data_IF_537557388346
#
_entry.id   IF_537557388346
#
_cell.length_a   1.000
_cell.length_b   1.000
_cell.length_c   1.000
_cell.angle_alpha   90.00
_cell.angle_beta   90.00
_cell.angle_gamma   90.00
#
_symmetry.space_group_name_H-M   'P 1'
#
loop_
_entity.id
_entity.type
_entity.pdbx_description
1 polymer ?
#
# COMPACT_ATOMS: atom_id res chain seq x y z
N UNK A 1 -25.70 45.78 15.03
CA UNK A 1 -24.26 46.02 15.19
C UNK A 1 -23.70 44.23 15.36
N UNK A 2 -22.85 43.74 14.92
CA UNK A 2 -22.29 42.63 15.26
C UNK A 2 -21.25 42.95 16.52
N UNK A 3 -20.91 42.12 17.74
CA UNK A 3 -19.81 42.26 18.27
C UNK A 3 -18.57 42.14 17.64
N UNK A 4 -17.25 43.11 17.95
CA UNK A 4 -16.11 43.37 17.46
C UNK A 4 -14.98 42.22 17.49
N UNK A 5 -15.49 41.83 18.99
CA UNK A 5 -15.06 39.72 19.18
C UNK A 5 -15.99 38.88 17.99
N UNK A 6 -16.97 39.00 17.48
CA UNK A 6 -17.64 37.79 16.86
C UNK A 6 -16.86 38.17 15.76
N UNK A 7 -16.82 39.19 15.01
CA UNK A 7 -16.21 39.31 13.92
C UNK A 7 -14.73 38.88 13.71
N UNK A 8 -14.22 39.22 14.56
CA UNK A 8 -12.85 38.86 14.74
C UNK A 8 -12.86 37.11 15.16
N UNK A 9 -13.39 36.22 16.29
CA UNK A 9 -13.94 34.99 15.99
C UNK A 9 -14.05 34.01 15.02
N UNK A 10 -15.23 35.28 14.03
CA UNK A 10 -15.49 34.42 12.64
C UNK A 10 -14.15 34.62 11.91
N UNK A 11 -13.52 35.83 11.57
CA UNK A 11 -12.83 36.12 10.39
C UNK A 11 -11.41 34.55 10.70
N UNK A 12 -11.13 34.50 12.35
CA UNK A 12 -10.22 33.53 12.97
C UNK A 12 -10.59 32.08 12.10
N UNK A 13 -11.66 31.61 12.78
CA UNK A 13 -12.43 30.32 12.15
C UNK A 13 -12.42 30.67 10.67
N UNK A 14 -12.70 30.91 9.71
CA UNK A 14 -12.30 31.48 8.04
C UNK A 14 -11.23 31.29 7.65
N UNK A 15 -10.61 31.71 8.26
CA UNK A 15 -8.97 31.27 7.74
C UNK A 15 -8.11 30.68 8.05
N UNK A 16 -8.48 29.60 9.76
CA UNK A 16 -8.15 28.60 10.11
C UNK A 16 -8.55 27.18 9.11
N UNK A 17 -10.43 27.50 8.84
CA UNK A 17 -10.72 26.53 7.38
C UNK A 17 -9.77 26.38 6.15
N UNK A 18 -9.67 28.10 5.75
CA UNK A 18 -8.94 27.68 4.41
C UNK A 18 -7.42 27.20 4.67
N UNK A 19 -7.13 27.47 5.64
CA UNK A 19 -5.27 27.23 5.83
C UNK A 19 -5.68 25.50 5.81
N UNK A 20 -7.12 24.90 6.64
CA UNK A 20 -7.05 23.54 6.71
C UNK A 20 -7.17 23.24 4.90
N UNK A 21 -7.98 23.46 4.63
CA UNK A 21 -8.26 22.76 3.01
C UNK A 21 -7.05 22.73 2.23
N UNK A 22 -6.36 24.16 2.21
CA UNK A 22 -4.80 24.35 1.34
C UNK A 22 -3.97 23.39 1.95
N UNK A 23 -3.45 23.01 2.94
CA UNK A 23 -3.07 21.96 3.35
C UNK A 23 -3.51 20.35 2.83
N UNK A 24 -4.97 19.88 3.11
CA UNK A 24 -5.41 18.93 2.48
C UNK A 24 -5.34 18.67 0.84
N UNK A 25 -5.58 19.88 0.08
CA UNK A 25 -5.18 19.98 -1.27
C UNK A 25 -4.00 19.25 -1.67
N UNK A 26 -2.73 20.24 -0.43
CA UNK A 26 -1.73 19.76 -0.94
C UNK A 26 -0.87 18.18 -0.34
N UNK A 27 -1.81 17.66 0.30
CA UNK A 27 -1.32 16.89 1.18
C UNK A 27 -2.16 15.49 0.19
N UNK A 28 -3.12 15.62 -0.36
CA UNK A 28 -3.73 14.38 -1.30
C UNK A 28 -2.90 14.50 -2.59
N UNK A 29 -2.24 15.89 -3.15
CA UNK A 29 -1.46 15.76 -4.66
C UNK A 29 0.35 15.02 -4.45
N UNK A 30 0.25 15.21 -3.17
CA UNK A 30 1.72 14.67 -2.77
C UNK A 30 1.46 13.20 -2.30
N UNK A 31 0.34 12.83 -1.63
CA UNK A 31 -0.10 11.19 -1.47
C UNK A 31 0.13 10.24 -1.98
N UNK A 32 -0.47 10.08 -3.27
CA UNK A 32 0.16 9.00 -4.36
C UNK A 32 1.34 8.73 -4.39
N UNK A 33 2.14 9.96 -4.58
CA UNK A 33 3.70 9.77 -5.16
C UNK A 33 4.30 9.06 -4.02
N UNK A 34 4.45 9.96 -2.54
CA UNK A 34 4.71 9.40 -1.84
C UNK A 34 4.81 8.41 -0.95
N UNK A 35 3.16 8.08 -0.61
CA UNK A 35 3.26 6.33 -0.93
C UNK A 35 3.77 5.24 -1.93
N UNK A 36 4.17 5.48 -2.88
CA UNK A 36 4.63 4.76 -4.19
C UNK A 36 6.03 4.76 -3.78
N UNK A 37 6.74 5.77 -3.22
CA UNK A 37 8.13 6.03 -3.30
C UNK A 37 8.64 5.35 -2.06
N UNK A 38 7.21 5.50 -0.69
CA UNK A 38 7.87 4.82 0.64
C UNK A 38 7.72 3.44 0.55
N UNK A 39 6.91 2.71 -0.40
CA UNK A 39 6.68 1.45 -0.44
C UNK A 39 7.76 0.64 -1.27
N UNK A 40 8.39 1.11 -2.51
CA UNK A 40 9.37 1.34 -3.21
C UNK A 40 10.80 0.86 -2.39
N UNK A 41 10.85 2.08 -1.75
CA UNK A 41 12.37 1.85 -0.73
C UNK A 41 11.81 0.91 0.19
N UNK A 42 11.06 0.78 0.72
CA UNK A 42 10.77 -0.15 2.52
C UNK A 42 10.87 -1.84 1.38
N UNK A 43 10.11 -1.68 1.03
CA UNK A 43 10.09 -3.16 -0.01
C UNK A 43 11.67 -3.48 -0.62
N UNK A 44 12.68 -2.70 -1.16
CA UNK A 44 13.91 -3.07 -1.12
C UNK A 44 14.93 -3.30 -0.28
N UNK A 45 14.62 -2.68 1.13
CA UNK A 45 15.20 -2.77 2.11
C UNK A 45 14.62 -4.21 2.72
N UNK A 46 13.44 -4.08 2.47
CA UNK A 46 12.65 -5.79 3.45
C UNK A 46 12.60 -7.29 2.26
N UNK A 47 12.72 -7.04 0.71
CA UNK A 47 13.17 -8.29 0.17
C UNK A 47 14.17 -8.05 -0.89
N UNK A 48 14.88 -7.19 -0.47
CA UNK A 48 16.28 -6.66 -1.82
C UNK A 48 16.09 -5.98 -3.01
N UNK A 49 16.86 -6.60 -3.80
CA UNK A 49 17.29 -5.77 -5.03
C UNK A 49 16.09 -5.74 -6.17
N UNK A 50 15.85 -7.35 -6.16
CA UNK A 50 14.66 -8.35 -6.81
C UNK A 50 12.77 -7.23 -6.79
N UNK A 51 13.06 -6.20 -5.62
CA UNK A 51 12.04 -5.17 -5.50
C UNK A 51 11.78 -4.23 -6.46
N UNK A 52 13.16 -4.13 -7.19
CA UNK A 52 12.79 -2.95 -8.11
C UNK A 52 12.39 -2.93 -9.03
N UNK A 53 11.52 -4.78 -9.21
CA UNK A 53 10.16 -4.89 -10.39
C UNK A 53 9.32 -5.16 -10.23
N UNK A 54 8.81 -4.43 -8.60
CA UNK A 54 7.71 -4.27 -8.58
C UNK A 54 6.64 -3.05 -8.55
N UNK A 55 5.81 -2.68 -9.29
CA UNK A 55 4.97 -1.38 -10.05
C UNK A 55 4.12 -1.55 -8.71
N UNK A 56 4.34 -0.32 -8.26
CA UNK A 56 3.36 0.32 -6.87
C UNK A 56 2.20 1.25 -7.55
N UNK A 57 1.14 0.65 -6.96
CA UNK A 57 -0.22 2.02 -7.24
C UNK A 57 -0.34 2.20 -6.09
N UNK A 58 -0.85 3.33 -5.91
CA UNK A 58 -1.72 3.92 -4.94
C UNK A 58 -2.97 3.39 -4.54
N UNK A 59 -3.23 3.00 -3.01
CA UNK A 59 -4.39 2.12 -2.61
C UNK A 59 -5.00 3.64 -1.81
N UNK A 60 -6.11 3.89 -2.52
CA UNK A 60 -7.13 5.27 -1.99
C UNK A 60 -8.31 4.96 -1.38
N UNK A 61 -7.66 4.21 -0.31
CA UNK A 61 -8.98 3.78 0.74
C UNK A 61 -8.53 4.34 2.07
N UNK A 62 -7.97 5.14 2.54
CA UNK A 62 -8.05 5.81 3.50
C UNK A 62 -6.80 6.87 3.63
N UNK A 63 -7.63 7.18 4.75
CA UNK A 63 -7.43 9.06 5.24
C UNK A 63 -5.91 9.60 5.13
N UNK A 64 -5.82 10.31 3.60
CA UNK A 64 -4.57 10.72 3.24
C UNK A 64 -3.76 11.85 4.32
N UNK A 65 -4.20 12.00 5.22
CA UNK A 65 -3.38 12.79 6.16
C UNK A 65 -2.24 12.51 6.62
N UNK A 66 -2.14 11.35 7.07
CA UNK A 66 -0.94 10.71 8.00
C UNK A 66 -0.83 9.03 7.18
N UNK A 67 -1.74 8.23 6.42
CA UNK A 67 -1.17 7.43 6.06
C UNK A 67 -1.06 6.71 4.65
N UNK A 68 0.11 6.08 4.56
CA UNK A 68 0.94 5.77 3.46
C UNK A 68 0.43 4.89 3.00
N UNK A 69 -0.31 4.74 1.71
CA UNK A 69 -0.54 2.97 1.07
C UNK A 69 -0.01 2.59 -0.22
N UNK A 70 0.06 1.87 -0.27
CA UNK A 70 0.84 1.00 -1.89
C UNK A 70 0.13 -0.22 -2.13
N UNK A 71 0.32 -0.67 -3.21
CA UNK A 71 0.21 -1.82 -3.68
C UNK A 71 0.71 -2.41 -5.13
N UNK A 72 1.11 -3.51 -4.78
CA UNK A 72 2.01 -4.28 -5.88
C UNK A 72 1.50 -5.63 -6.35
N UNK A 73 0.77 -5.58 -7.35
CA UNK A 73 0.34 -6.85 -8.36
C UNK A 73 1.48 -7.68 -8.61
N UNK A 74 1.49 -9.19 -7.98
CA UNK A 74 2.72 -9.56 -8.23
C UNK A 74 2.62 -10.87 -9.25
N UNK A 75 0.70 -11.76 -9.36
CA UNK A 75 0.32 -12.14 -10.39
C UNK A 75 -1.22 -12.35 -10.53
N UNK A 76 -1.65 -13.39 -11.37
CA UNK A 76 -2.82 -14.28 -11.33
C UNK A 76 -2.80 -15.74 -11.64
N UNK A 77 -2.47 -16.34 -11.19
CA UNK A 77 -1.88 -17.54 -11.05
C UNK A 77 -2.79 -18.66 -10.45
N UNK A 78 -2.46 -20.16 -10.55
CA UNK A 78 -3.42 -21.28 -10.34
C UNK A 78 -4.83 -20.95 -9.36
N UNK A 79 -5.99 -19.95 -9.78
CA UNK A 79 -7.00 -19.16 -9.50
C UNK A 79 -7.20 -18.35 -8.42
N UNK A 80 -5.71 -17.55 -8.20
CA UNK A 80 -5.36 -17.12 -7.19
C UNK A 80 -4.94 -15.45 -7.66
N UNK A 81 -5.48 -14.74 -7.20
CA UNK A 81 -4.46 -13.21 -7.35
C UNK A 81 -3.77 -12.59 -5.79
N UNK A 82 -2.78 -12.82 -6.65
CA UNK A 82 -1.33 -11.99 -5.55
C UNK A 82 -0.66 -10.80 -5.41
N UNK A 83 -1.29 -10.37 -4.42
CA UNK A 83 -0.71 -8.69 -4.08
C UNK A 83 0.14 -8.16 -2.75
N UNK A 84 1.40 -7.53 -3.15
CA UNK A 84 1.81 -6.71 -1.90
C UNK A 84 1.18 -5.87 -1.47
N UNK A 85 0.95 -5.38 -0.20
CA UNK A 85 0.38 -4.34 0.63
C UNK A 85 1.35 -3.21 1.18
N UNK A 86 1.08 -2.40 0.97
CA UNK A 86 2.44 -1.39 1.88
C UNK A 86 1.56 -0.46 2.88
N UNK A 87 1.79 -0.21 4.06
CA UNK A 87 1.25 0.38 4.48
C UNK A 87 1.84 0.78 5.45
N UNK A 88 2.35 2.27 5.80
CA UNK A 88 2.55 3.15 6.90
C UNK A 88 1.65 3.73 8.11
N UNK A 89 1.41 3.11 8.98
CA UNK A 89 0.89 4.30 10.23
C UNK A 89 1.27 4.60 11.34
N UNK A 90 1.48 5.98 11.08
CA UNK A 90 2.67 6.18 12.10
C UNK A 90 4.03 6.32 11.76
N UNK A 91 4.50 5.69 10.91
CA UNK A 91 6.28 5.68 10.96
C UNK A 91 6.45 3.90 11.20
N UNK A 92 5.39 2.93 11.17
CA UNK A 92 5.30 1.40 11.41
C UNK A 92 5.15 1.47 10.12
N UNK A 93 6.14 1.37 9.19
CA UNK A 93 5.89 0.31 8.22
C UNK A 93 5.82 -1.21 7.60
N UNK A 94 4.91 -1.59 6.99
CA UNK A 94 4.72 -3.05 6.81
C UNK A 94 4.31 -3.37 5.35
N UNK A 95 5.04 -4.49 5.47
CA UNK A 95 4.61 -5.38 3.94
C UNK A 95 3.65 -6.51 4.56
N UNK A 96 2.16 -6.37 3.81
CA UNK A 96 1.82 -7.97 4.14
C UNK A 96 1.44 -8.48 2.21
N UNK A 97 1.27 -9.77 2.61
CA UNK A 97 1.23 -10.61 1.09
C UNK A 97 -0.35 -10.75 1.40
N UNK A 98 -1.50 -10.27 -0.12
CA UNK A 98 -2.99 -10.53 0.25
C UNK A 98 -2.65 -12.18 -1.04
N UNK A 99 -3.40 -13.15 -0.82
CA UNK A 99 -4.18 -13.66 -1.26
C UNK A 99 -5.39 -14.06 -1.90
N UNK A 100 -6.04 -13.73 -3.11
CA UNK A 100 -7.67 -13.67 -3.28
C UNK A 100 -7.61 -15.05 -4.30
N UNK A 101 -8.62 -15.29 -3.64
CA UNK A 101 -9.82 -16.18 -4.67
C UNK A 101 -10.03 -15.54 -5.81
N UNK A 102 -10.00 -15.64 -7.07
CA UNK A 102 -10.48 -15.45 -8.02
C UNK A 102 -12.23 -16.24 -8.37
N UNK A 103 -12.54 -16.88 -7.60
CA UNK A 103 -13.57 -17.73 -7.80
C UNK A 103 -14.71 -17.24 -7.25
N UNK A 104 -13.88 -17.18 -5.72
CA UNK A 104 -14.63 -17.72 -4.67
C UNK A 104 -14.45 -16.29 -3.71
N UNK A 105 -15.30 -16.24 -2.50
CA UNK A 105 -14.48 -14.49 -1.82
C UNK A 105 -13.57 -14.83 -0.51
N UNK A 106 -12.59 -16.03 -0.41
CA UNK A 106 -11.62 -16.19 -0.15
C UNK A 106 -10.49 -15.53 0.18
N UNK A 107 -9.84 -14.68 1.14
CA UNK A 107 -8.74 -13.85 1.14
C UNK A 107 -8.40 -14.20 2.44
N UNK A 108 -6.30 -14.58 2.12
CA UNK A 108 -6.05 -14.49 3.08
C UNK A 108 -4.70 -13.55 3.07
N UNK A 109 -4.65 -12.97 4.40
CA UNK A 109 -3.02 -11.47 4.67
C UNK A 109 -2.42 -12.07 5.24
N UNK A 110 -1.11 -11.88 4.71
CA UNK A 110 0.30 -12.55 5.82
C UNK A 110 1.05 -11.30 5.53
N UNK A 111 1.80 -10.92 6.74
CA UNK A 111 3.09 -9.81 7.09
C UNK A 111 3.88 -11.05 6.24
N UNK A 112 4.88 -9.86 5.56
CA UNK A 112 6.26 -10.45 5.20
C UNK A 112 6.89 -9.65 5.65
N UNK A 113 8.66 -10.39 6.19
CA UNK A 113 8.86 -9.89 6.80
C UNK A 113 10.81 -9.36 6.32
N UNK A 114 10.39 -10.52 5.47
CA UNK A 114 11.62 -10.76 4.74
C UNK A 114 11.59 -11.86 3.03
N UNK A 115 12.68 -11.44 2.16
CA UNK A 115 12.01 -12.31 1.04
C UNK A 115 12.10 -13.98 0.95
N UNK A 116 12.82 -14.33 1.76
CA UNK A 116 12.66 -15.72 2.18
C UNK A 116 11.32 -16.38 2.86
N UNK A 117 11.13 -15.39 3.96
CA UNK A 117 9.66 -15.58 4.19
C UNK A 117 8.75 -15.53 3.01
N UNK A 118 8.33 -14.42 2.70
CA UNK A 118 7.68 -14.48 1.00
C UNK A 118 7.75 -15.99 -0.07
N UNK A 119 8.83 -16.08 0.10
CA UNK A 119 9.38 -17.50 -0.46
C UNK A 119 8.47 -18.60 0.39
N UNK A 120 8.86 -18.92 0.95
CA UNK A 120 8.14 -19.85 1.88
C UNK A 120 6.35 -19.68 2.08
N UNK A 121 5.60 -18.67 2.07
CA UNK A 121 4.37 -17.88 2.42
C UNK A 121 3.53 -18.88 0.94
N UNK A 122 4.49 -18.27 -0.34
CA UNK A 122 4.06 -18.32 -1.93
C UNK A 122 4.13 -19.72 -2.19
N UNK A 123 5.04 -20.80 -1.31
CA UNK A 123 4.73 -22.06 -1.55
C UNK A 123 3.90 -23.04 -0.89
N UNK A 124 2.92 -21.97 0.00
CA UNK A 124 1.77 -22.86 0.50
C UNK A 124 0.53 -22.29 -0.21
N UNK A 125 0.94 -21.63 -1.27
CA UNK A 125 -0.40 -21.37 -2.29
C UNK A 125 -0.80 -22.71 -3.70
N UNK A 126 -2.05 -22.94 -3.82
CA UNK A 126 -2.00 -23.60 -5.47
C UNK A 126 -1.28 -22.90 -6.55
N UNK A 127 -1.02 -21.88 -6.55
CA UNK A 127 -0.25 -20.99 -7.60
C UNK A 127 1.54 -21.28 -7.37
N UNK A 128 1.89 -21.85 -5.88
CA UNK A 128 2.93 -22.37 -5.94
C UNK A 128 3.90 -23.41 -7.40
N UNK A 129 2.93 -24.36 -8.00
CA UNK A 129 3.47 -25.17 -9.25
C UNK A 129 3.74 -24.67 -10.42
N UNK A 130 3.13 -23.39 -10.36
CA UNK A 130 2.84 -22.55 -11.81
C UNK A 130 4.14 -21.60 -11.22
N UNK A 131 4.55 -21.14 -10.17
CA UNK A 131 5.25 -20.13 -9.70
C UNK A 131 7.17 -20.72 -9.80
N UNK A 132 7.36 -22.00 -9.23
CA UNK A 132 8.37 -22.69 -9.22
C UNK A 132 7.99 -24.70 -9.63
N UNK A 133 7.97 -24.45 -11.42
CA UNK A 133 7.74 -25.18 -11.73
C UNK A 133 9.08 -26.26 -11.49
N UNK A 134 8.66 -27.45 -10.57
CA UNK A 134 9.99 -28.57 -10.53
C UNK A 134 10.72 -28.90 -11.19
N UNK A 135 11.81 -28.69 -11.38
CA UNK A 135 12.64 -29.52 -11.99
C UNK A 135 12.46 -30.40 -13.45
N UNK A 136 12.79 -29.61 -14.56
CA UNK A 136 13.13 -30.27 -16.20
C UNK A 136 11.77 -30.77 -17.22
N UNK A 137 11.10 -29.78 -17.60
CA UNK A 137 10.41 -30.32 -18.82
C UNK A 137 11.19 -31.18 -19.59
N UNK A 138 10.45 -32.20 -19.81
CA UNK A 138 11.06 -33.44 -20.58
C UNK A 138 11.20 -32.71 -22.25
N UNK A 139 11.92 -32.11 -22.93
CA UNK A 139 12.02 -32.09 -24.00
C UNK A 139 12.71 -33.54 -24.74
#
# INVERSE_FOLDING_TARGET
>A
MSHPIMLAAAKHLTTAEERRKTAREAAFRTWGPRSITAASKYARTLLGDAAVTLDWEVLGLLSFEEHLQAFASLDTTGGQHLELYYTDQGGTERISLRVSCVSCPSQHVHEVTSLEQLGQLLSQTPAWQDISPRDGGNL
#
